data_IF_735315410489
#
_entry.id   IF_735315410489
#
_cell.length_a   1.000
_cell.length_b   1.000
_cell.length_c   1.000
_cell.angle_alpha   90.00
_cell.angle_beta   90.00
_cell.angle_gamma   90.00
#
_symmetry.space_group_name_H-M   'P 1'
#
loop_
_entity.id
_entity.type
_entity.pdbx_description
1 polymer ?
#
# COMPACT_ATOMS: atom_id res chain seq x y z
N UNK A 1 1.21 -2.43 -22.34
CA UNK A 1 1.00 -2.47 -23.87
C UNK A 1 1.55 -0.93 -24.03
N UNK A 2 2.04 -1.02 -25.06
CA UNK A 2 2.57 0.26 -25.65
C UNK A 2 1.57 0.79 -26.42
N UNK A 3 1.32 2.26 -26.48
CA UNK A 3 0.59 2.85 -27.28
C UNK A 3 1.34 3.10 -28.86
N UNK A 4 0.60 2.99 -30.03
CA UNK A 4 1.28 3.16 -31.03
C UNK A 4 1.11 4.63 -31.31
N UNK A 5 2.19 5.39 -32.28
CA UNK A 5 2.35 6.83 -32.03
C UNK A 5 1.77 7.36 -33.33
N UNK A 6 0.78 6.34 -33.79
CA UNK A 6 -0.73 6.87 -34.63
C UNK A 6 -1.64 7.28 -33.89
N UNK A 7 -1.52 5.96 -32.84
CA UNK A 7 -3.28 6.39 -31.73
C UNK A 7 -2.91 7.15 -31.33
N UNK A 8 -1.46 7.78 -30.05
CA UNK A 8 -1.42 9.14 -29.95
C UNK A 8 -1.65 10.49 -30.59
N UNK A 9 -1.19 10.44 -32.01
CA UNK A 9 -1.20 11.27 -32.65
C UNK A 9 -3.01 11.59 -33.01
N UNK A 10 -3.33 10.54 -33.03
CA UNK A 10 -4.90 10.90 -33.62
C UNK A 10 -6.07 10.76 -32.35
N UNK A 11 -5.86 10.32 -30.81
CA UNK A 11 -6.38 10.49 -29.87
C UNK A 11 -6.00 11.69 -29.22
N UNK A 12 -5.03 12.43 -29.19
CA UNK A 12 -4.32 13.62 -28.43
C UNK A 12 -4.54 12.92 -26.98
N UNK A 13 -3.90 12.13 -26.33
CA UNK A 13 -4.41 11.75 -25.34
C UNK A 13 -3.38 11.71 -24.80
N UNK A 14 -3.29 12.42 -23.53
CA UNK A 14 -2.34 12.89 -22.23
C UNK A 14 -2.46 12.19 -21.09
N UNK A 15 -3.22 11.00 -21.16
CA UNK A 15 -3.17 10.13 -20.23
C UNK A 15 -1.95 9.64 -19.43
N UNK A 16 -1.53 10.12 -17.81
CA UNK A 16 -0.29 9.98 -17.35
C UNK A 16 -1.22 8.79 -16.33
N UNK A 17 -0.35 7.39 -15.97
CA UNK A 17 -0.36 6.88 -15.16
C UNK A 17 0.66 6.72 -14.16
N UNK A 18 0.24 7.63 -12.73
CA UNK A 18 1.55 7.21 -11.81
C UNK A 18 1.18 6.17 -10.70
N UNK A 19 1.82 5.03 -10.09
CA UNK A 19 1.43 4.31 -9.42
C UNK A 19 2.57 4.38 -7.60
N UNK A 20 2.08 4.34 -7.20
CA UNK A 20 2.13 4.27 -5.89
C UNK A 20 2.52 2.70 -5.14
N UNK A 21 3.57 2.48 -5.10
CA UNK A 21 3.54 1.33 -4.39
C UNK A 21 4.77 1.13 -3.06
N UNK A 22 4.32 0.54 -1.92
CA UNK A 22 5.14 0.20 -0.42
C UNK A 22 4.80 -0.77 0.20
N UNK A 23 5.69 -0.70 0.97
CA UNK A 23 6.00 -1.61 1.94
C UNK A 23 5.87 -1.50 3.51
N UNK A 24 5.21 -1.50 3.86
CA UNK A 24 4.69 -1.51 5.78
C UNK A 24 5.37 -2.44 6.53
N UNK A 25 6.51 -2.34 7.45
CA UNK A 25 6.97 -3.45 8.24
C UNK A 25 5.84 -3.13 9.52
N UNK A 26 5.56 -4.19 10.34
CA UNK A 26 5.02 -3.92 11.79
C UNK A 26 5.61 -5.20 12.63
N UNK A 27 5.11 -4.30 14.30
CA UNK A 27 5.90 -5.51 14.98
C UNK A 27 4.59 -5.57 16.05
N UNK A 28 3.87 -6.62 16.36
CA UNK A 28 2.85 -6.56 16.97
C UNK A 28 3.47 -7.73 18.15
N UNK A 29 2.70 -6.26 19.32
CA UNK A 29 3.65 -6.58 20.55
C UNK A 29 2.54 -7.49 21.25
N UNK A 30 3.52 -8.45 22.21
CA UNK A 30 2.38 -9.14 22.80
C UNK A 30 1.35 -9.93 22.12
N UNK A 31 1.17 -10.33 20.95
CA UNK A 31 1.03 -11.39 19.70
C UNK A 31 1.77 -12.59 20.14
N UNK A 32 0.76 -13.80 20.43
CA UNK A 32 1.27 -15.20 20.67
C UNK A 32 1.10 -16.19 20.32
N UNK A 33 -0.17 -15.83 18.83
CA UNK A 33 -0.41 -16.78 18.23
C UNK A 33 -1.02 -16.54 16.47
N UNK A 34 -0.39 -17.17 15.64
CA UNK A 34 -0.63 -16.59 14.15
C UNK A 34 -1.82 -17.03 14.32
N UNK A 35 -3.07 -17.20 15.14
CA UNK A 35 -4.41 -16.73 14.44
C UNK A 35 -4.84 -15.05 15.08
N UNK A 36 -4.40 -14.59 15.95
CA UNK A 36 -4.23 -13.11 16.73
C UNK A 36 -3.33 -12.37 15.79
N UNK A 37 -1.86 -12.97 14.97
CA UNK A 37 -1.83 -11.98 14.24
C UNK A 37 -2.53 -11.89 12.81
N UNK A 38 -3.30 -13.13 12.61
CA UNK A 38 -3.94 -13.06 10.78
C UNK A 38 -5.30 -11.90 11.26
N UNK A 39 -5.70 -11.95 12.08
CA UNK A 39 -6.59 -10.81 13.44
C UNK A 39 -5.79 -9.41 13.02
N UNK A 40 -4.96 -9.01 13.35
CA UNK A 40 -4.59 -7.87 13.76
C UNK A 40 -4.50 -7.28 12.45
N UNK A 41 -3.90 -8.14 11.20
CA UNK A 41 -3.23 -8.25 9.87
C UNK A 41 -4.61 -7.49 8.73
N UNK A 42 -5.31 -8.61 9.12
CA UNK A 42 -6.77 -8.40 8.29
C UNK A 42 -6.97 -6.94 8.57
N UNK A 43 -7.35 -6.46 9.75
CA UNK A 43 -8.19 -5.30 10.34
C UNK A 43 -7.55 -4.22 9.72
N UNK A 44 -5.79 -4.31 9.29
CA UNK A 44 -5.07 -3.24 9.24
C UNK A 44 -5.49 -3.45 7.82
N UNK A 45 -5.02 -4.67 6.84
CA UNK A 45 -5.65 -4.40 5.24
C UNK A 45 -6.81 -4.29 4.77
N UNK A 46 -8.05 -4.38 5.78
CA UNK A 46 -9.24 -3.82 5.76
C UNK A 46 -9.29 -2.24 5.40
N UNK A 47 -8.89 -2.04 6.68
CA UNK A 47 -8.77 -0.70 6.92
C UNK A 47 -8.14 0.65 5.84
N UNK A 48 -7.09 -0.33 5.63
CA UNK A 48 -6.25 0.91 4.45
C UNK A 48 -7.00 0.38 3.07
N UNK A 49 -7.55 -0.53 2.96
CA UNK A 49 -8.29 -0.68 1.67
C UNK A 49 -9.74 -0.05 1.57
N UNK A 50 -10.29 0.09 2.32
CA UNK A 50 -11.71 0.40 2.62
C UNK A 50 -11.36 2.04 2.74
N UNK A 51 -10.38 2.72 2.78
CA UNK A 51 -10.43 4.19 3.22
C UNK A 51 -9.84 4.71 1.75
N UNK A 52 -8.67 3.86 1.02
CA UNK A 52 -7.81 4.25 -0.06
C UNK A 52 -7.94 3.82 -1.39
N UNK A 53 -8.90 2.86 -1.60
CA UNK A 53 -8.90 2.06 -2.92
C UNK A 53 -8.33 1.58 -3.11
N UNK A 54 -6.94 1.24 -2.46
CA UNK A 54 -5.97 0.26 -2.66
C UNK A 54 -5.88 -0.65 -2.37
N UNK A 55 -4.82 -1.49 -3.34
CA UNK A 55 -4.60 -3.27 -3.53
C UNK A 55 -3.40 -3.33 -1.87
N UNK A 56 -3.50 -3.83 -1.48
CA UNK A 56 -2.95 -4.09 -0.06
C UNK A 56 -3.28 -5.59 0.57
N UNK A 57 -2.06 -6.45 0.94
CA UNK A 57 -2.01 -7.87 1.01
C UNK A 57 -0.72 -7.85 1.82
N UNK A 58 -0.46 -8.95 2.68
CA UNK A 58 0.51 -9.53 3.73
C UNK A 58 1.72 -10.04 2.39
N UNK A 59 2.57 -9.63 2.48
CA UNK A 59 3.60 -10.02 1.61
C UNK A 59 4.72 -10.81 2.29
N UNK A 60 4.99 -11.15 3.21
CA UNK A 60 6.28 -11.47 4.06
C UNK A 60 5.70 -11.71 5.45
N UNK A 61 6.67 -12.61 6.07
CA UNK A 61 6.82 -13.01 7.46
C UNK A 61 5.23 -13.29 7.89
N UNK A 62 5.33 -14.45 7.03
CA UNK A 62 3.54 -15.42 7.39
C UNK A 62 3.69 -16.01 8.38
N UNK A 63 4.47 -16.46 8.98
CA UNK A 63 4.78 -17.38 9.79
C UNK A 63 5.35 -16.79 11.03
N UNK A 64 5.59 -15.50 11.37
CA UNK A 64 6.57 -14.81 12.64
C UNK A 64 5.25 -14.05 13.15
N UNK A 65 5.10 -14.49 14.39
CA UNK A 65 3.55 -14.00 15.20
C UNK A 65 4.09 -12.48 15.59
N UNK A 66 5.34 -12.16 15.62
CA UNK A 66 5.20 -10.55 16.06
C UNK A 66 6.18 -9.62 15.00
N UNK A 67 5.51 -10.21 13.68
CA UNK A 67 6.09 -8.85 12.67
C UNK A 67 5.22 -9.34 11.55
N UNK A 68 5.10 -8.42 11.00
CA UNK A 68 4.17 -8.58 9.33
C UNK A 68 4.51 -7.31 8.30
N UNK A 69 5.02 -8.07 7.25
CA UNK A 69 5.13 -6.94 6.12
C UNK A 69 3.87 -6.65 5.08
N UNK A 70 3.26 -5.85 4.97
CA UNK A 70 2.31 -5.22 4.39
C UNK A 70 2.60 -4.63 3.36
N UNK A 71 2.39 -5.21 1.62
CA UNK A 71 2.40 -4.25 0.99
C UNK A 71 1.58 -3.76 0.52
N UNK A 72 1.49 -2.46 -0.40
CA UNK A 72 0.26 -1.89 -1.12
C UNK A 72 0.36 -1.33 -2.31
N UNK A 73 -0.28 -1.14 -2.85
CA UNK A 73 -0.47 -0.08 -4.56
C UNK A 73 -1.56 0.64 -4.65
N UNK A 74 -1.35 1.48 -5.36
CA UNK A 74 -2.24 2.15 -5.56
C UNK A 74 -2.02 3.26 -7.01
N UNK A 75 -3.17 3.52 -7.37
CA UNK A 75 -3.07 4.06 -9.09
C UNK A 75 -3.37 6.13 -8.53
N UNK A 76 -3.12 6.72 -9.89
CA UNK A 76 -3.52 8.58 -9.56
C UNK A 76 -3.14 8.47 -10.92
N UNK A 77 -3.32 10.02 -11.35
CA UNK A 77 -2.85 10.21 -12.72
C UNK A 77 -1.89 11.87 -12.25
N UNK A 78 -1.63 11.77 -10.47
CA UNK A 78 -0.57 13.55 -10.44
C UNK A 78 0.20 12.64 -8.97
N UNK A 79 1.53 12.84 -9.53
CA UNK A 79 1.83 12.52 -8.30
C UNK A 79 2.08 12.99 -6.81
N UNK A 80 2.07 14.05 -7.00
CA UNK A 80 1.37 14.57 -5.18
C UNK A 80 -0.04 14.35 -4.80
N UNK A 81 -0.56 13.42 -5.66
CA UNK A 81 -1.97 13.40 -5.34
C UNK A 81 -2.03 11.95 -4.47
N UNK A 82 -0.85 11.34 -5.51
CA UNK A 82 -0.83 9.80 -5.01
C UNK A 82 0.10 9.92 -4.00
N UNK A 83 1.12 10.22 -4.00
CA UNK A 83 2.70 10.91 -2.54
C UNK A 83 1.64 10.56 -1.39
N UNK A 84 0.38 12.11 -1.35
CA UNK A 84 -0.44 12.41 -0.31
C UNK A 84 -1.24 10.97 0.29
N UNK A 85 -1.79 10.54 -0.31
CA UNK A 85 -2.36 9.72 -0.34
C UNK A 85 -1.53 8.60 0.62
N UNK A 86 -0.33 7.93 -0.04
CA UNK A 86 0.46 7.30 0.90
C UNK A 86 0.62 7.63 2.38
N UNK A 87 1.30 9.06 2.72
CA UNK A 87 1.22 9.36 3.79
C UNK A 87 0.30 9.26 4.05
N UNK A 88 -1.34 9.74 3.82
CA UNK A 88 -2.16 9.24 4.55
C UNK A 88 -2.40 7.61 5.25
N UNK A 89 -1.94 6.94 4.02
CA UNK A 89 -2.40 5.24 4.64
C UNK A 89 -0.85 4.96 5.73
N UNK A 90 -0.27 5.72 5.57
CA UNK A 90 0.60 5.23 7.07
C UNK A 90 0.39 6.09 8.06
N UNK A 91 -0.56 7.22 7.80
CA UNK A 91 -0.87 7.61 9.23
C UNK A 91 -1.96 6.80 9.80
N UNK A 92 -2.55 6.71 8.91
CA UNK A 92 -3.78 5.42 9.60
C UNK A 92 -3.31 4.45 10.08
N UNK A 93 -2.55 3.64 8.93
CA UNK A 93 -1.80 2.43 9.69
C UNK A 93 -1.71 2.50 11.34
N UNK A 94 -0.84 3.71 11.22
CA UNK A 94 -0.08 4.24 13.01
C UNK A 94 -1.10 4.49 13.47
N UNK A 95 -2.03 5.31 13.27
CA UNK A 95 -3.31 5.58 14.16
C UNK A 95 -4.25 4.69 14.78
N UNK A 96 -4.32 3.46 14.33
CA UNK A 96 -4.73 2.64 14.16
C UNK A 96 -4.96 1.99 16.46
N UNK A 97 -3.16 1.62 15.95
CA UNK A 97 -2.82 1.47 17.16
C UNK A 97 -2.41 -0.58 17.48
N UNK A 98 -2.96 -1.23 16.37
CA UNK A 98 -2.45 -2.21 16.72
C UNK A 98 -1.75 -3.12 16.54
N UNK A 99 -0.52 -2.08 15.55
CA UNK A 99 0.98 -2.97 15.31
C UNK A 99 1.77 -1.65 15.19
N UNK A 100 2.94 -1.65 16.02
CA UNK A 100 4.11 -0.44 15.35
C UNK A 100 4.39 -0.58 14.14
N UNK A 101 4.86 0.39 14.12
CA UNK A 101 5.36 0.87 12.52
C UNK A 101 6.76 0.86 12.72
N UNK A 102 7.60 -0.04 12.23
CA UNK A 102 8.98 -0.18 12.25
C UNK A 102 9.92 -0.38 11.29
N UNK A 103 9.23 -0.01 10.10
CA UNK A 103 10.26 0.25 8.53
C UNK A 103 8.87 0.44 7.60
N UNK A 104 9.24 1.72 6.97
CA UNK A 104 8.70 1.69 5.56
C UNK A 104 9.24 2.09 3.98
N UNK A 105 9.12 1.27 3.42
CA UNK A 105 9.38 1.68 2.09
C UNK A 105 8.69 2.02 0.85
N UNK A 106 9.35 2.97 -0.32
CA UNK A 106 7.93 3.19 -0.72
C UNK A 106 9.12 4.15 -1.84
N UNK A 107 8.00 3.45 -3.26
CA UNK A 107 8.42 4.40 -4.60
C UNK A 107 7.23 4.71 -5.58
N UNK A 108 7.14 5.63 -6.21
CA UNK A 108 6.33 5.93 -7.29
C UNK A 108 7.15 5.62 -8.39
N UNK A 109 5.75 5.09 -9.29
CA UNK A 109 6.55 4.81 -11.12
C UNK A 109 5.34 5.91 -11.46
N UNK A 110 6.10 6.10 -12.76
CA UNK A 110 5.91 6.74 -13.54
C UNK A 110 5.46 5.69 -15.20
N UNK A 111 4.12 5.82 -15.44
CA UNK A 111 4.13 4.88 -17.00
C UNK A 111 3.73 5.64 -18.29
#
# INVERSE_FOLDING_TARGET
>A
MKRSSSEALLTLSEATMVVGIGIITFRLHDCRSLKGKRKVVKSIISRLRNNFNASVAEIGSNDVHQRAEIGFSLVGNDQAIVNSKIDKMINLAEDLGLAEIIDTEMEIIHL
#
